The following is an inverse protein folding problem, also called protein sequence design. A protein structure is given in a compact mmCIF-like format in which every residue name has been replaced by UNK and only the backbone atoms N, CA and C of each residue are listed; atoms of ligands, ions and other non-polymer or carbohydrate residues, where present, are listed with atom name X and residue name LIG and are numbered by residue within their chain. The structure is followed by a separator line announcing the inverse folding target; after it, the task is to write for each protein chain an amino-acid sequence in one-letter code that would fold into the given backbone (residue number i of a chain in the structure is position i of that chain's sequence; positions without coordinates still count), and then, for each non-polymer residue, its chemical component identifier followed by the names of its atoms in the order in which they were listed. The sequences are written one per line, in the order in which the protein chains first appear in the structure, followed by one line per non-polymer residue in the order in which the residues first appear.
data_IF_430699654751
#
_entry.id   IF_430699654751
#
_cell.length_a   1.000
_cell.length_b   1.000
_cell.length_c   1.000
_cell.angle_alpha   90.00
_cell.angle_beta   90.00
_cell.angle_gamma   90.00
#
_symmetry.space_group_name_H-M   'P 1'
#
loop_
_entity.id
_entity.type
_entity.pdbx_description
1 polymer ?
#
# COMPACT_ATOMS: atom_id res chain seq x y z
N UNK A 1 -42.83 -63.70 36.58
CA UNK A 1 -43.41 -62.21 36.49
C UNK A 1 -42.59 -61.09 35.48
N UNK A 2 -43.18 -60.65 34.20
CA UNK A 2 -43.89 -59.35 34.34
C UNK A 2 -43.41 -58.26 34.38
N UNK A 3 -43.30 -57.45 33.56
CA UNK A 3 -44.03 -57.08 32.07
C UNK A 3 -43.31 -55.77 31.24
N UNK A 4 -43.51 -56.42 29.85
CA UNK A 4 -43.26 -55.14 29.06
C UNK A 4 -44.01 -54.00 28.95
N UNK A 5 -43.84 -52.90 28.43
CA UNK A 5 -44.35 -52.07 28.03
C UNK A 5 -43.68 -50.96 26.68
N UNK A 6 -43.81 -51.44 25.82
CA UNK A 6 -43.52 -50.23 24.32
C UNK A 6 -44.75 -49.34 24.92
N UNK A 7 -44.35 -47.65 23.86
CA UNK A 7 -45.01 -46.57 23.35
C UNK A 7 -43.99 -45.90 23.12
N UNK A 8 -43.68 -45.16 22.20
CA UNK A 8 -44.42 -44.51 21.19
C UNK A 8 -44.80 -43.52 20.88
N UNK A 9 -44.06 -42.76 19.64
CA UNK A 9 -44.62 -41.52 19.00
C UNK A 9 -43.36 -40.90 18.23
N UNK A 10 -43.29 -40.98 16.74
CA UNK A 10 -42.44 -40.35 15.60
C UNK A 10 -43.03 -39.42 15.12
N UNK A 11 -42.44 -38.09 15.26
CA UNK A 11 -43.77 -36.97 14.52
C UNK A 11 -42.54 -36.71 13.26
N UNK A 12 -42.36 -37.18 12.27
CA UNK A 12 -41.58 -36.56 11.24
C UNK A 12 -42.33 -35.28 10.59
N UNK A 13 -42.35 -34.32 10.50
CA UNK A 13 -42.89 -32.94 9.90
C UNK A 13 -42.13 -33.00 8.63
N UNK A 14 -42.86 -33.26 8.14
CA UNK A 14 -42.60 -32.72 6.16
C UNK A 14 -42.71 -31.24 5.62
N UNK A 15 -41.72 -31.01 5.42
CA UNK A 15 -41.71 -29.70 5.06
C UNK A 15 -42.45 -29.28 3.43
N UNK A 16 -43.35 -28.47 3.47
CA UNK A 16 -44.52 -28.18 2.10
C UNK A 16 -43.21 -28.11 1.33
N UNK A 17 -43.61 -28.99 -0.46
CA UNK A 17 -43.14 -28.77 -1.14
C UNK A 17 -43.75 -27.28 -2.18
N UNK A 18 -42.62 -26.65 -2.54
CA UNK A 18 -42.58 -25.46 -3.48
C UNK A 18 -43.06 -26.00 -4.63
N UNK A 19 -43.73 -25.06 -5.22
CA UNK A 19 -44.41 -24.88 -6.37
C UNK A 19 -43.82 -24.45 -7.18
N UNK A 20 -42.93 -24.75 -8.30
CA UNK A 20 -42.17 -23.81 -8.95
C UNK A 20 -42.82 -23.24 -10.24
N UNK A 21 -42.96 -21.61 -9.72
CA UNK A 21 -43.33 -20.47 -10.78
C UNK A 21 -42.24 -20.35 -11.93
N UNK A 22 -42.64 -20.42 -12.91
CA UNK A 22 -42.31 -20.21 -13.90
C UNK A 22 -41.08 -19.14 -14.55
N UNK A 23 -40.41 -19.52 -15.15
CA UNK A 23 -39.42 -18.36 -16.09
C UNK A 23 -40.07 -16.86 -16.48
N UNK A 24 -39.71 -15.81 -15.60
CA UNK A 24 -39.92 -14.57 -16.29
C UNK A 24 -38.09 -14.58 -17.01
N UNK A 25 -37.95 -13.77 -18.04
CA UNK A 25 -36.39 -13.42 -18.42
C UNK A 25 -35.64 -12.63 -18.06
N UNK A 26 -34.73 -12.68 -17.39
CA UNK A 26 -33.89 -11.68 -16.89
C UNK A 26 -33.22 -11.00 -18.21
N UNK A 27 -33.31 -9.61 -18.19
CA UNK A 27 -32.69 -9.11 -19.32
C UNK A 27 -31.03 -9.62 -19.39
N UNK A 28 -30.42 -9.95 -20.16
CA UNK A 28 -28.37 -9.53 -19.86
C UNK A 28 -28.14 -7.97 -19.91
N UNK A 29 -27.51 -7.89 -18.87
CA UNK A 29 -26.62 -7.06 -18.82
C UNK A 29 -25.65 -6.49 -20.16
N UNK A 30 -25.71 -5.23 -21.15
CA UNK A 30 -25.46 -5.26 -21.97
C UNK A 30 -23.59 -5.39 -21.81
N UNK A 31 -23.31 -5.97 -22.37
CA UNK A 31 -21.32 -5.40 -22.11
C UNK A 31 -20.76 -4.49 -22.30
N UNK A 32 -20.20 -3.60 -21.45
CA UNK A 32 -19.49 -2.57 -21.59
C UNK A 32 -18.45 -2.76 -22.94
N UNK A 33 -18.42 -1.63 -23.80
CA UNK A 33 -17.45 -1.70 -24.77
C UNK A 33 -16.07 -1.33 -24.82
N UNK A 34 -15.35 -2.04 -25.53
CA UNK A 34 -14.01 -2.29 -25.47
C UNK A 34 -13.47 -0.54 -25.77
N UNK A 35 -13.01 0.06 -24.86
CA UNK A 35 -12.78 1.20 -25.31
C UNK A 35 -10.78 0.78 -25.66
N UNK A 36 -10.75 1.03 -27.14
CA UNK A 36 -9.25 1.48 -27.39
C UNK A 36 -8.35 2.74 -26.97
N UNK A 37 -7.27 2.17 -26.30
CA UNK A 37 -6.45 3.05 -26.06
C UNK A 37 -5.82 3.55 -27.47
N UNK A 38 -6.33 4.75 -28.26
CA UNK A 38 -5.51 5.15 -29.26
C UNK A 38 -4.99 6.94 -28.87
N UNK A 39 -4.00 7.18 -28.93
CA UNK A 39 -3.27 8.16 -29.12
C UNK A 39 -3.67 9.77 -28.84
N UNK A 40 -2.77 10.25 -27.91
CA UNK A 40 -2.73 11.54 -27.83
C UNK A 40 -1.84 11.94 -28.56
N UNK A 41 -1.85 12.70 -30.01
CA UNK A 41 -1.14 13.35 -30.53
C UNK A 41 -1.38 15.06 -30.04
N UNK A 42 0.08 15.13 -29.71
CA UNK A 42 0.34 16.63 -29.23
C UNK A 42 0.31 17.59 -30.42
N UNK A 43 -0.44 18.70 -30.79
CA UNK A 43 -0.05 19.49 -31.96
C UNK A 43 0.44 20.56 -31.39
N UNK A 44 1.75 20.97 -31.57
CA UNK A 44 1.95 22.29 -31.77
C UNK A 44 1.87 23.20 -32.32
N UNK A 45 1.75 24.45 -31.30
CA UNK A 45 1.71 26.08 -31.95
C UNK A 45 1.98 26.75 -30.81
N UNK A 46 2.76 27.62 -31.12
CA UNK A 46 2.43 29.00 -30.76
C UNK A 46 3.69 29.80 -30.97
N UNK A 47 4.50 30.36 -32.06
CA UNK A 47 5.28 31.21 -31.98
C UNK A 47 5.28 32.58 -30.90
N UNK A 48 5.89 32.80 -30.07
CA UNK A 48 5.57 34.40 -29.10
C UNK A 48 7.08 35.02 -29.28
N UNK A 49 6.59 35.77 -30.18
CA UNK A 49 7.86 37.14 -30.81
C UNK A 49 7.97 38.13 -29.57
N UNK A 50 8.71 38.18 -28.58
CA UNK A 50 8.44 39.93 -28.04
C UNK A 50 9.68 40.69 -27.91
N UNK A 51 9.62 41.67 -28.73
CA UNK A 51 10.23 42.86 -28.83
C UNK A 51 10.02 43.93 -28.28
N UNK A 52 10.80 44.40 -27.48
CA UNK A 52 10.95 45.82 -26.93
C UNK A 52 12.32 46.25 -26.05
N UNK A 53 13.30 46.88 -27.00
CA UNK A 53 13.55 48.31 -26.95
C UNK A 53 14.35 48.87 -25.46
N UNK A 54 15.73 49.15 -25.85
CA UNK A 54 16.31 49.86 -24.56
C UNK A 54 15.60 51.19 -24.57
N UNK A 55 15.72 51.60 -23.71
CA UNK A 55 16.56 53.38 -23.80
C UNK A 55 16.84 53.78 -22.49
N UNK A 56 17.91 54.33 -22.83
CA UNK A 56 19.08 54.84 -21.91
C UNK A 56 18.80 56.42 -21.26
N UNK A 57 18.80 56.65 -20.75
CA UNK A 57 19.11 57.76 -20.09
C UNK A 57 20.06 57.91 -18.42
N UNK A 58 21.13 58.46 -19.35
CA UNK A 58 22.22 59.26 -17.80
C UNK A 58 21.72 60.59 -17.57
N UNK A 59 21.60 60.49 -16.29
CA UNK A 59 21.91 61.74 -15.50
C UNK A 59 22.95 61.43 -14.23
N UNK A 60 24.25 62.38 -14.29
CA UNK A 60 24.90 62.81 -13.36
C UNK A 60 24.30 63.65 -12.12
N UNK A 61 24.14 63.31 -10.83
CA UNK A 61 24.38 64.19 -10.27
C UNK A 61 25.47 63.51 -8.62
N UNK A 62 26.89 64.54 -8.77
CA UNK A 62 27.56 64.37 -8.01
C UNK A 62 27.29 65.23 -6.80
N UNK A 63 27.11 64.45 -5.92
CA UNK A 63 27.28 65.26 -4.09
C UNK A 63 28.16 64.34 -3.20
N UNK A 64 29.00 64.88 -2.95
CA UNK A 64 29.77 64.70 -1.40
C UNK A 64 28.98 64.03 -0.67
N UNK A 65 29.24 63.36 0.54
CA UNK A 65 29.02 63.11 1.72
C UNK A 65 30.31 61.79 2.52
N UNK A 66 30.13 62.35 3.52
CA UNK A 66 30.99 62.08 4.75
C UNK A 66 31.60 60.42 4.34
N UNK A 67 32.80 60.25 4.57
CA UNK A 67 33.21 58.48 5.05
C UNK A 67 33.38 58.02 6.31
N UNK A 68 32.15 58.79 7.29
CA UNK A 68 32.10 58.05 8.68
C UNK A 68 30.80 57.72 8.51
N UNK A 69 29.93 57.84 7.70
CA UNK A 69 28.39 57.12 7.60
C UNK A 69 28.31 56.24 7.04
N UNK A 70 29.27 55.65 6.25
CA UNK A 70 29.66 54.41 5.53
C UNK A 70 30.08 53.40 6.20
N UNK A 71 30.80 53.82 7.13
CA UNK A 71 31.48 52.37 8.13
C UNK A 71 30.32 52.05 9.04
N UNK A 72 29.35 53.04 9.23
CA UNK A 72 28.43 52.43 10.13
C UNK A 72 26.93 51.67 9.71
N UNK A 73 27.25 52.19 8.85
CA UNK A 73 25.51 51.34 7.86
C UNK A 73 26.30 49.75 7.02
N UNK A 74 27.66 49.72 7.24
CA UNK A 74 28.26 48.60 6.95
C UNK A 74 28.48 47.17 8.01
N UNK A 75 28.59 48.41 9.10
CA UNK A 75 28.53 46.94 10.91
C UNK A 75 26.89 46.81 11.10
N UNK A 76 26.32 47.95 10.67
CA UNK A 76 24.76 47.10 10.85
C UNK A 76 24.00 46.40 9.90
N UNK A 77 24.75 46.24 8.94
CA UNK A 77 24.21 44.93 7.57
C UNK A 77 24.61 44.06 7.94
N UNK A 78 26.12 43.96 8.48
CA UNK A 78 26.82 42.93 8.71
C UNK A 78 26.17 42.18 10.32
N UNK A 79 25.77 42.71 11.11
CA UNK A 79 25.18 42.34 12.29
C UNK A 79 23.28 42.26 12.05
N UNK A 80 23.07 42.81 11.02
CA UNK A 80 21.69 42.09 11.07
C UNK A 80 21.87 40.87 9.80
N UNK A 81 23.27 40.50 8.94
CA UNK A 81 23.21 39.57 8.36
C UNK A 81 23.68 39.01 9.97
N UNK A 82 24.36 38.37 10.55
CA UNK A 82 24.85 37.36 12.00
C UNK A 82 23.57 37.32 12.35
N UNK A 83 22.65 38.36 13.02
CA UNK A 83 21.89 37.42 13.30
C UNK A 83 20.90 36.94 12.94
N UNK A 84 20.30 37.57 11.40
CA UNK A 84 19.37 36.61 10.66
C UNK A 84 20.32 35.19 10.58
N UNK A 85 21.74 34.79 10.60
CA UNK A 85 22.36 33.31 10.34
C UNK A 85 22.10 32.67 11.39
N UNK A 86 22.26 33.13 12.38
CA UNK A 86 22.15 32.72 14.38
C UNK A 86 20.78 32.29 14.62
N UNK A 87 19.56 33.29 14.04
CA UNK A 87 17.93 32.83 13.97
C UNK A 87 17.73 31.85 12.88
N UNK A 88 18.20 31.45 11.99
CA UNK A 88 18.32 30.54 11.40
C UNK A 88 18.96 29.43 11.99
N UNK A 89 20.22 29.28 12.16
CA UNK A 89 20.79 28.02 13.32
C UNK A 89 19.91 27.49 14.64
N UNK A 90 19.85 28.68 15.24
CA UNK A 90 18.88 28.51 16.30
C UNK A 90 17.37 27.48 16.07
N UNK A 91 16.53 28.16 14.67
CA UNK A 91 15.85 27.24 14.23
C UNK A 91 16.00 26.10 13.70
N UNK A 92 17.18 26.00 13.69
CA UNK A 92 17.67 24.26 12.97
C UNK A 92 18.20 23.22 13.84
N UNK A 93 18.15 23.77 15.24
CA UNK A 93 18.70 22.81 15.89
C UNK A 93 17.40 22.47 17.21
N UNK A 94 16.27 23.18 17.15
CA UNK A 94 14.98 22.37 17.76
C UNK A 94 14.53 21.26 17.51
N UNK A 95 14.69 20.79 16.11
CA UNK A 95 14.03 19.69 16.02
C UNK A 95 15.29 18.52 15.91
N UNK A 96 15.26 17.70 16.68
CA UNK A 96 15.84 16.50 17.11
C UNK A 96 14.49 15.74 16.09
N UNK A 97 14.70 14.47 15.45
CA UNK A 97 14.06 13.93 14.58
C UNK A 97 13.30 13.01 15.59
N UNK A 98 12.10 12.76 15.80
CA UNK A 98 11.13 12.34 16.99
C UNK A 98 11.76 11.10 16.40
N UNK A 99 12.37 10.41 17.32
CA UNK A 99 12.96 8.92 17.18
C UNK A 99 11.77 8.02 17.07
N UNK A 100 10.85 7.86 16.20
CA UNK A 100 9.68 6.83 15.94
C UNK A 100 9.69 5.72 16.86
N UNK A 101 8.87 4.91 17.51
CA UNK A 101 8.96 3.82 18.56
C UNK A 101 7.73 3.13 17.52
N UNK A 102 8.26 2.30 16.79
CA UNK A 102 7.51 1.33 15.50
C UNK A 102 6.39 0.72 16.31
N UNK A 103 6.51 0.37 17.68
CA UNK A 103 5.46 -0.25 18.25
C UNK A 103 4.47 0.37 19.17
N UNK A 104 4.39 1.29 18.97
CA UNK A 104 3.08 2.13 20.05
C UNK A 104 1.85 2.03 18.96
N UNK A 105 0.98 0.66 19.82
CA UNK A 105 -0.43 0.92 18.84
C UNK A 105 -1.21 2.06 19.20
N UNK A 106 -1.42 2.87 20.01
CA UNK A 106 -1.97 4.41 18.91
C UNK A 106 -1.43 5.43 18.34
N UNK A 107 -0.25 5.28 17.71
CA UNK A 107 0.53 6.20 16.94
C UNK A 107 -0.22 5.37 15.85
N UNK A 108 -0.02 4.07 15.66
CA UNK A 108 -1.06 3.03 13.94
C UNK A 108 -2.20 3.76 13.87
N UNK A 109 -2.83 3.68 14.83
CA UNK A 109 -4.96 4.08 14.84
C UNK A 109 -5.02 5.37 14.51
N UNK A 110 -3.66 5.91 14.68
CA UNK A 110 -3.95 7.79 14.32
C UNK A 110 -3.53 7.97 13.03
N UNK A 111 -2.41 7.29 12.69
CA UNK A 111 -1.80 6.99 11.51
C UNK A 111 -3.01 6.86 10.11
N UNK A 112 -3.44 5.38 10.45
CA UNK A 112 -4.60 4.72 10.07
C UNK A 112 -5.64 5.71 9.58
N UNK A 113 -6.14 6.63 10.85
CA UNK A 113 -7.46 7.66 11.25
C UNK A 113 -7.40 8.63 10.21
N UNK A 114 -6.04 9.26 10.12
CA UNK A 114 -5.22 10.45 9.22
C UNK A 114 -5.14 9.97 7.88
N UNK A 115 -4.95 8.97 7.15
CA UNK A 115 -5.44 8.53 5.78
C UNK A 115 -6.69 8.23 5.39
N UNK A 116 -7.29 7.73 6.43
CA UNK A 116 -9.09 7.69 6.23
C UNK A 116 -9.89 9.11 5.89
N UNK A 117 -9.51 9.85 6.87
CA UNK A 117 -9.51 11.16 6.41
C UNK A 117 -9.14 11.86 5.13
N UNK A 118 -7.82 11.64 4.66
CA UNK A 118 -7.65 11.76 3.42
C UNK A 118 -8.07 10.94 2.39
N UNK A 119 -8.63 10.15 2.23
CA UNK A 119 -9.23 9.75 1.57
C UNK A 119 -10.97 10.03 1.37
N UNK A 120 -11.12 10.31 2.70
CA UNK A 120 -12.84 10.98 2.67
C UNK A 120 -12.34 12.25 1.94
N UNK A 121 -11.40 12.71 1.42
CA UNK A 121 -11.16 14.03 0.65
C UNK A 121 -11.66 13.59 -0.54
N UNK A 122 -10.96 12.93 -0.95
CA UNK A 122 -10.86 12.46 -2.57
C UNK A 122 -12.63 11.63 -3.01
N UNK A 123 -13.08 11.66 -1.64
CA UNK A 123 -14.72 11.27 -2.08
C UNK A 123 -14.33 10.08 -2.86
N UNK A 124 -15.63 9.90 -3.63
CA UNK A 124 -15.84 8.97 -5.01
C UNK A 124 -15.44 9.07 -6.21
N UNK A 125 -14.28 9.62 -6.67
CA UNK A 125 -13.52 9.31 -7.42
C UNK A 125 -12.51 7.98 -7.52
N UNK A 126 -12.94 7.07 -7.85
CA UNK A 126 -12.40 5.65 -7.65
C UNK A 126 -10.96 5.88 -7.94
N UNK A 127 -10.12 6.21 -9.43
CA UNK A 127 -9.57 6.37 -9.74
C UNK A 127 -8.44 7.22 -9.03
N UNK A 128 -8.68 8.31 -8.04
CA UNK A 128 -7.89 8.75 -7.20
C UNK A 128 -7.92 8.40 -5.87
N UNK A 129 -8.38 7.42 -5.18
CA UNK A 129 -8.89 6.67 -4.63
C UNK A 129 -7.36 5.31 -4.90
N UNK A 130 -7.15 4.65 -6.13
CA UNK A 130 -6.00 3.95 -6.40
C UNK A 130 -5.12 4.70 -6.38
N UNK A 131 -4.98 5.41 -7.15
CA UNK A 131 -3.80 6.78 -7.13
C UNK A 131 -3.21 6.79 -5.50
N UNK A 132 -3.92 6.85 -4.54
CA UNK A 132 -3.62 6.93 -3.49
C UNK A 132 -3.24 5.48 -2.92
N UNK A 133 -3.85 4.66 -3.15
CA UNK A 133 -2.96 3.32 -2.50
C UNK A 133 -1.69 2.90 -3.45
N UNK A 134 -1.62 3.08 -4.60
CA UNK A 134 -0.67 2.75 -5.10
C UNK A 134 0.70 3.74 -4.87
N UNK A 135 0.23 4.86 -4.37
CA UNK A 135 1.04 6.12 -3.63
C UNK A 135 1.27 5.59 -1.90
N UNK A 136 0.48 5.36 -1.09
CA UNK A 136 0.70 4.68 0.13
C UNK A 136 1.83 3.20 0.12
N UNK A 137 1.53 2.56 -1.19
CA UNK A 137 1.93 0.77 -1.22
C UNK A 137 3.77 1.72 -1.55
N UNK A 138 4.17 2.72 -2.69
CA UNK A 138 5.18 2.74 -3.01
C UNK A 138 6.16 3.60 -1.86
N UNK A 139 5.52 4.18 -0.99
CA UNK A 139 6.00 4.96 0.58
C UNK A 139 6.94 3.70 1.27
N UNK A 140 5.88 2.51 1.76
CA UNK A 140 7.07 1.62 2.20
C UNK A 140 8.22 1.21 1.83
N UNK A 141 8.53 1.51 0.58
CA UNK A 141 10.00 0.95 -0.12
C UNK A 141 10.60 1.63 -0.36
N UNK A 142 10.31 3.08 -0.87
CA UNK A 142 10.71 4.62 -1.09
C UNK A 142 11.29 5.84 0.00
N UNK A 143 10.62 5.66 1.40
CA UNK A 143 10.80 6.70 2.21
C UNK A 143 11.89 6.91 2.26
N UNK A 144 12.15 7.77 3.31
CA UNK A 144 13.45 8.32 3.73
C UNK A 144 13.36 8.03 5.35
N UNK A 145 14.75 7.06 6.16
CA UNK A 145 14.88 6.93 6.94
C UNK A 145 13.94 7.27 8.43
N UNK A 146 14.32 8.91 8.25
CA UNK A 146 13.85 9.34 9.11
C UNK A 146 12.33 10.14 9.41
N UNK A 147 11.51 8.80 7.61
CA UNK A 147 9.76 9.43 7.54
C UNK A 147 9.27 8.19 8.15
N UNK A 148 7.67 8.85 8.51
CA UNK A 148 6.34 7.99 9.12
C UNK A 148 6.55 6.55 8.33
N UNK A 149 6.51 5.56 8.93
CA UNK A 149 6.31 4.29 8.19
C UNK A 149 5.40 4.11 7.53
N UNK A 150 3.94 4.83 7.76
CA UNK A 150 2.58 4.77 6.80
C UNK A 150 2.20 6.32 6.19
N UNK A 151 2.53 7.44 7.08
CA UNK A 151 2.49 8.46 6.58
C UNK A 151 3.33 9.02 5.88
N UNK A 152 3.34 9.42 4.45
CA UNK A 152 4.29 10.29 3.69
C UNK A 152 4.30 11.67 4.32
N UNK A 153 5.93 11.92 4.26
CA UNK A 153 5.96 13.51 4.57
C UNK A 153 5.04 14.78 3.85
N UNK A 154 4.67 15.94 4.44
CA UNK A 154 4.21 16.77 3.29
C UNK A 154 4.96 17.31 2.27
N UNK A 155 6.36 17.41 2.54
CA UNK A 155 6.97 17.37 1.57
C UNK A 155 7.73 16.03 0.60
N UNK A 156 6.82 15.05 0.21
CA UNK A 156 7.16 13.53 0.11
C UNK A 156 7.07 14.28 -1.96
N UNK A 157 7.93 13.67 -2.54
CA UNK A 157 7.65 13.66 -3.89
C UNK A 157 6.48 12.60 -4.60
N UNK A 158 6.02 11.99 -3.62
CA UNK A 158 5.49 10.75 -3.92
C UNK A 158 3.96 11.58 -4.16
N UNK A 159 3.49 12.32 -3.47
CA UNK A 159 2.28 13.27 -3.80
C UNK A 159 1.81 13.85 -5.01
N UNK A 160 2.84 13.83 -5.75
CA UNK A 160 2.80 14.97 -7.31
C UNK A 160 2.04 13.90 -8.22
N UNK A 161 2.06 13.01 -7.72
CA UNK A 161 0.71 11.64 -8.43
C UNK A 161 -0.53 11.82 -8.22
N UNK A 162 -0.94 12.50 -7.51
CA UNK A 162 -2.43 13.33 -7.35
C UNK A 162 -2.06 14.71 -8.03
N UNK A 163 -3.48 14.96 -8.72
CA UNK A 163 -3.74 16.01 -9.14
C UNK A 163 -3.51 17.57 -8.27
N UNK A 164 -3.42 18.36 -8.68
CA UNK A 164 -3.27 19.66 -7.88
C UNK A 164 -4.16 20.31 -6.75
N UNK A 165 -5.17 20.11 -6.88
CA UNK A 165 -6.42 20.36 -6.43
C UNK A 165 -6.73 19.31 -5.33
N UNK A 166 -6.94 17.93 -5.72
CA UNK A 166 -6.96 16.41 -4.68
C UNK A 166 -5.77 16.78 -3.88
N UNK A 167 -4.37 16.77 -4.20
CA UNK A 167 -3.30 16.86 -3.49
C UNK A 167 -3.53 17.68 -2.20
N UNK A 168 -3.65 19.37 -2.71
CA UNK A 168 -3.75 19.88 -1.85
C UNK A 168 -4.56 19.86 -0.80
N UNK A 169 -5.91 19.17 -0.80
CA UNK A 169 -6.48 18.97 -0.11
C UNK A 169 -6.36 17.71 0.90
N UNK A 170 -5.69 16.66 0.12
CA UNK A 170 -5.19 15.73 0.75
C UNK A 170 -3.98 15.99 2.12
N UNK A 171 -3.19 16.89 1.41
CA UNK A 171 -2.00 17.24 2.50
C UNK A 171 -2.72 18.29 3.67
N UNK A 172 -3.60 19.27 3.20
CA UNK A 172 -4.76 20.03 4.36
C UNK A 172 -5.03 19.42 5.43
N UNK A 173 -5.17 18.14 4.96
CA UNK A 173 -5.86 17.08 6.10
C UNK A 173 -5.03 16.49 6.46
N UNK A 174 -4.00 16.25 6.36
CA UNK A 174 -2.43 15.86 7.28
C UNK A 174 -1.96 16.55 7.68
N UNK A 175 -2.11 18.07 7.20
CA UNK A 175 -1.60 18.81 8.14
C UNK A 175 -1.59 18.59 9.67
N UNK A 176 -3.13 18.77 10.07
CA UNK A 176 -3.46 18.45 11.49
C UNK A 176 -2.60 16.96 11.85
N UNK A 177 -2.52 16.01 11.69
CA UNK A 177 -1.55 14.97 11.89
C UNK A 177 -0.10 14.87 12.21
N UNK A 178 0.69 16.02 10.98
CA UNK A 178 1.58 16.70 11.21
C UNK A 178 2.28 17.64 12.68
N UNK A 179 1.59 18.20 12.53
CA UNK A 179 1.09 19.58 13.31
C UNK A 179 1.01 19.33 14.66
N UNK A 180 0.26 18.24 15.44
CA UNK A 180 0.22 17.69 16.23
C UNK A 180 1.56 16.52 16.75
N UNK A 181 2.50 16.24 17.18
CA UNK A 181 2.68 15.74 18.32
C UNK A 181 1.26 14.66 18.26
N UNK A 182 1.03 13.69 17.38
CA UNK A 182 -0.66 13.38 17.40
C UNK A 182 -0.61 12.57 18.59
N UNK A 183 -1.42 13.00 19.66
CA UNK A 183 -1.71 12.74 21.02
C UNK A 183 -2.31 11.02 20.70
N UNK A 184 -1.25 10.27 20.94
CA UNK A 184 -0.98 8.74 20.04
C UNK A 184 -2.05 8.03 21.65
N UNK A 185 -2.80 8.63 22.43
CA UNK A 185 -3.41 7.79 23.53
C UNK A 185 -4.79 8.07 23.22
N UNK A 186 -5.29 9.21 22.24
CA UNK A 186 -7.07 9.10 22.26
C UNK A 186 -7.36 8.13 20.98
N UNK A 187 -6.70 8.05 19.31
CA UNK A 187 -7.00 6.67 18.75
C UNK A 187 -6.91 5.26 18.76
N UNK A 188 -8.00 4.21 19.03
CA UNK A 188 -7.80 3.31 19.26
C UNK A 188 -8.56 2.20 18.17
N UNK A 189 -7.83 1.37 17.98
CA UNK A 189 -8.83 0.58 16.74
C UNK A 189 -9.64 -0.34 17.46
N UNK A 190 -10.65 -0.70 17.26
CA UNK A 190 -11.39 -1.56 18.00
C UNK A 190 -13.17 -2.35 17.70
N UNK A 191 -12.76 -3.41 17.69
CA UNK A 191 -14.24 -4.19 17.84
C UNK A 191 -14.92 -3.67 18.89
N UNK A 192 -16.29 -3.35 18.78
CA UNK A 192 -17.46 -3.17 19.23
C UNK A 192 -17.78 -4.34 20.41
N UNK A 193 -18.35 -3.89 21.45
CA UNK A 193 -18.44 -5.44 22.26
C UNK A 193 -19.69 -5.92 22.15
N UNK A 194 -19.16 -7.15 21.59
CA UNK A 194 -19.98 -8.04 20.71
C UNK A 194 -20.18 -8.19 19.95
N UNK A 195 -19.46 -7.61 18.66
CA UNK A 195 -19.44 -7.97 17.53
C UNK A 195 -18.11 -7.29 16.69
N UNK A 196 -17.37 -8.69 15.73
CA UNK A 196 -16.90 -8.55 14.82
C UNK A 196 -17.00 -8.33 13.34
N UNK A 197 -18.10 -7.61 13.29
CA UNK A 197 -18.46 -7.30 11.90
C UNK A 197 -18.00 -5.70 11.32
N UNK A 198 -17.76 -5.34 12.55
CA UNK A 198 -17.22 -3.86 12.22
C UNK A 198 -16.18 -3.64 13.07
N UNK A 199 -15.16 -2.68 12.50
CA UNK A 199 -13.96 -2.45 13.54
C UNK A 199 -14.42 -0.91 13.47
N UNK A 200 -13.91 -0.16 14.75
CA UNK A 200 -14.07 1.28 14.92
C UNK A 200 -12.77 2.22 15.09
N UNK A 201 -12.47 3.35 14.62
CA UNK A 201 -11.11 3.86 14.52
C UNK A 201 -11.25 5.33 14.48
N UNK A 202 -11.02 6.06 15.78
CA UNK A 202 -11.77 7.50 16.17
C UNK A 202 -13.23 7.32 15.48
N UNK A 203 -13.28 8.69 14.77
CA UNK A 203 -14.24 8.61 13.91
C UNK A 203 -15.16 7.78 12.74
N UNK A 204 -13.90 7.01 12.02
CA UNK A 204 -14.44 6.25 11.27
C UNK A 204 -14.61 4.41 11.27
N UNK A 205 -15.68 4.15 11.04
CA UNK A 205 -16.62 2.36 10.81
C UNK A 205 -16.36 1.83 9.89
N UNK A 206 -16.10 1.06 9.87
CA UNK A 206 -16.28 -0.26 8.27
C UNK A 206 -16.45 -1.66 8.83
N UNK A 207 -17.09 -2.27 7.79
CA UNK A 207 -17.60 -3.38 7.86
C UNK A 207 -16.01 -4.19 7.77
N UNK A 208 -16.32 -5.66 8.43
CA UNK A 208 -15.26 -6.51 7.96
C UNK A 208 -15.61 -8.00 7.84
N UNK A 209 -15.22 -8.52 6.83
CA UNK A 209 -15.42 -9.46 6.39
C UNK A 209 -15.07 -10.84 7.43
N UNK A 210 -15.89 -11.49 7.61
CA UNK A 210 -15.75 -12.96 8.44
C UNK A 210 -14.75 -14.03 7.99
N UNK A 211 -14.60 -13.98 6.70
CA UNK A 211 -13.79 -14.92 6.16
C UNK A 211 -12.21 -13.96 6.62
N UNK A 212 -12.15 -12.77 6.95
CA UNK A 212 -10.55 -12.47 7.43
C UNK A 212 -10.64 -12.24 8.66
N UNK A 213 -11.59 -12.30 9.16
CA UNK A 213 -11.72 -12.69 10.75
C UNK A 213 -10.78 -14.06 11.01
N UNK A 214 -11.40 -15.15 10.14
CA UNK A 214 -11.08 -16.65 10.66
C UNK A 214 -9.75 -16.75 9.81
N UNK A 215 -8.66 -16.14 9.41
CA UNK A 215 -7.64 -16.01 8.59
C UNK A 215 -7.05 -15.40 9.55
N UNK A 216 -7.11 -14.18 9.89
CA UNK A 216 -6.67 -14.31 11.32
C UNK A 216 -6.70 -14.77 12.06
N UNK A 217 -7.50 -15.61 12.80
CA UNK A 217 -7.48 -16.76 13.97
C UNK A 217 -7.12 -17.61 13.85
N UNK A 218 -7.09 -17.92 12.40
CA UNK A 218 -6.13 -19.14 12.08
C UNK A 218 -4.93 -19.22 12.28
N UNK A 219 -4.11 -17.62 11.81
CA UNK A 219 -3.07 -17.51 11.60
C UNK A 219 -2.18 -16.44 13.48
N UNK A 220 -2.71 -16.64 14.01
CA UNK A 220 -2.28 -15.80 15.71
C UNK A 220 -1.30 -17.13 16.20
N UNK A 221 -0.25 -16.00 16.19
CA UNK A 221 0.92 -16.69 17.06
C UNK A 221 1.10 -16.48 18.46
N UNK A 222 0.31 -15.81 18.97
CA UNK A 222 0.51 -15.38 20.77
C UNK A 222 -0.37 -16.32 21.75
N UNK A 223 -0.50 -16.66 22.65
CA UNK A 223 -1.39 -17.29 23.49
C UNK A 223 -2.84 -16.61 23.64
N UNK A 224 -3.41 -18.00 24.31
CA UNK A 224 -4.57 -17.60 23.92
C UNK A 224 -5.66 -16.32 24.57
N UNK A 225 -4.87 -15.58 25.32
CA UNK A 225 -5.98 -14.59 25.80
C UNK A 225 -6.45 -13.53 24.51
N UNK A 226 -8.34 -13.53 24.54
CA UNK A 226 -8.69 -13.22 23.61
C UNK A 226 -8.70 -11.47 23.28
N UNK A 227 -8.44 -11.24 24.50
CA UNK A 227 -8.56 -9.47 25.01
C UNK A 227 -7.39 -8.52 23.99
N UNK A 228 -6.08 -8.95 23.82
CA UNK A 228 -4.62 -8.59 23.02
C UNK A 228 -5.04 -9.21 21.83
N UNK A 229 -5.35 -10.18 21.71
CA UNK A 229 -6.16 -11.16 20.16
C UNK A 229 -7.28 -9.73 19.13
N UNK A 230 -8.53 -9.54 19.74
CA UNK A 230 -9.16 -8.92 19.27
C UNK A 230 -8.76 -7.61 18.77
N UNK A 231 -7.98 -6.78 19.90
CA UNK A 231 -7.10 -5.29 19.41
C UNK A 231 -5.96 -5.31 17.97
N UNK A 232 -5.48 -6.51 18.19
CA UNK A 232 -4.58 -6.78 17.12
C UNK A 232 -5.01 -7.07 16.05
N UNK A 233 -6.34 -7.71 15.87
CA UNK A 233 -6.83 -7.88 14.92
C UNK A 233 -7.35 -6.91 14.00
N UNK A 234 -8.21 -5.79 15.13
CA UNK A 234 -8.87 -4.43 14.62
C UNK A 234 -8.14 -3.92 14.02
N UNK A 235 -6.50 -3.56 14.45
CA UNK A 235 -5.49 -2.51 14.20
C UNK A 235 -5.07 -3.11 12.38
N UNK A 236 -4.64 -4.94 12.75
CA UNK A 236 -4.66 -5.07 11.10
C UNK A 236 -5.84 -5.08 9.79
N UNK A 237 -6.95 -5.24 10.44
CA UNK A 237 -7.73 -4.76 9.47
C UNK A 237 -8.03 -3.30 9.16
N UNK A 238 -7.78 -2.53 10.23
CA UNK A 238 -7.43 -0.94 9.88
C UNK A 238 -6.08 -0.25 8.70
N UNK A 239 -5.19 -1.26 9.17
CA UNK A 239 -4.55 -0.84 8.33
C UNK A 239 -4.42 -1.49 7.00
N UNK A 240 -5.08 -2.53 6.24
CA UNK A 240 -5.65 -2.78 5.15
C UNK A 240 -6.47 -1.94 4.32
N UNK A 241 -7.54 -1.67 5.36
CA UNK A 241 -8.31 -0.47 5.10
C UNK A 241 -7.08 0.73 4.49
N UNK A 242 -6.90 0.79 4.90
CA UNK A 242 -6.14 2.27 4.27
C UNK A 242 -5.30 1.96 3.05
N UNK A 243 -5.47 0.36 2.35
CA UNK A 243 -5.10 0.40 0.73
C UNK A 243 -6.02 -0.10 0.29
N UNK A 244 -7.31 -0.14 0.81
CA UNK A 244 -8.54 -0.18 0.00
C UNK A 244 -9.12 0.77 -0.66
N UNK A 245 -9.12 0.20 -2.25
CA UNK A 245 -10.45 1.50 -2.89
C UNK A 245 -11.42 1.46 -2.40
N UNK A 246 -12.25 2.10 -1.84
CA UNK A 246 -13.80 2.21 -1.24
C UNK A 246 -15.24 1.71 -2.41
N UNK A 247 -14.37 2.30 -3.27
CA UNK A 247 -15.38 2.59 -4.27
C UNK A 247 -15.26 1.65 -5.65
N UNK A 248 -14.43 0.29 -5.08
CA UNK A 248 -14.24 -1.37 -5.76
C UNK A 248 -15.49 -1.86 -5.03
N UNK A 249 -16.40 -2.78 -5.69
CA UNK A 249 -17.74 -3.30 -5.37
C UNK A 249 -17.18 -4.04 -4.09
N UNK A 250 -18.61 -4.38 -3.38
CA UNK A 250 -18.29 -4.46 -1.99
C UNK A 250 -17.66 -5.86 -1.55
N UNK A 251 -16.77 -6.44 -2.53
CA UNK A 251 -15.88 -7.57 -2.09
C UNK A 251 -14.58 -7.65 -2.73
N UNK A 252 -14.35 -6.89 -3.75
CA UNK A 252 -13.15 -6.50 -4.31
C UNK A 252 -12.25 -5.67 -3.28
N UNK A 253 -11.45 -6.37 -2.80
CA UNK A 253 -9.94 -5.90 -2.27
C UNK A 253 -9.51 -5.30 -3.34
N UNK A 254 -8.21 -4.59 -3.31
CA UNK A 254 -7.27 -3.87 -4.70
C UNK A 254 -6.69 -5.27 -5.32
N UNK A 255 -5.95 -5.23 -6.57
CA UNK A 255 -5.15 -5.89 -6.83
C UNK A 255 -3.96 -6.35 -6.51
N UNK A 256 -3.29 -5.79 -5.20
CA UNK A 256 -2.40 -6.02 -4.41
C UNK A 256 -2.35 -7.13 -3.88
N UNK A 257 -3.27 -7.33 -3.35
CA UNK A 257 -3.02 -8.79 -2.73
C UNK A 257 -3.54 -9.99 -2.95
N UNK A 258 -3.46 -10.02 -5.03
CA UNK A 258 -3.84 -11.64 -5.67
C UNK A 258 -2.65 -12.45 -5.13
N UNK A 259 -3.62 -13.65 -4.11
CA UNK A 259 -2.62 -14.83 -4.07
C UNK A 259 -2.51 -15.28 -5.50
N UNK A 260 -0.92 -15.93 -5.62
CA UNK A 260 -0.97 -17.02 -6.74
C UNK A 260 -1.61 -18.34 -6.54
N UNK A 261 -2.77 -18.49 -6.79
CA UNK A 261 -3.51 -20.39 -6.75
C UNK A 261 -3.56 -20.52 -7.92
N UNK A 262 -2.63 -21.54 -8.46
CA UNK A 262 -2.99 -21.98 -9.17
C UNK A 262 -4.37 -23.27 -9.33
N UNK A 263 -5.02 -23.14 -9.82
CA UNK A 263 -5.95 -24.47 -9.88
C UNK A 263 -5.53 -25.59 -9.99
N UNK A 264 -4.39 -25.66 -10.74
CA UNK A 264 -3.31 -26.25 -10.13
C UNK A 264 -2.58 -26.38 -9.13
N UNK A 265 -3.13 -26.93 -7.66
CA UNK A 265 -2.81 -27.16 -6.47
C UNK A 265 -1.44 -27.92 -5.94
N UNK A 266 -0.77 -28.28 -7.04
CA UNK A 266 0.31 -28.87 -7.28
C UNK A 266 1.64 -28.75 -7.46
N UNK A 267 1.67 -27.31 -8.15
CA UNK A 267 2.44 -26.89 -8.70
C UNK A 267 4.05 -26.05 -8.64
N UNK A 268 3.37 -25.31 -7.51
CA UNK A 268 4.55 -24.94 -7.21
C UNK A 268 4.81 -24.85 -5.14
N UNK A 269 6.14 -25.69 -5.28
CA UNK A 269 6.79 -26.23 -4.40
C UNK A 269 7.17 -24.84 -2.75
N UNK A 270 6.49 -23.75 -3.36
CA UNK A 270 6.88 -22.41 -2.81
C UNK A 270 6.51 -22.48 -1.10
N UNK A 271 8.00 -22.39 -0.57
CA UNK A 271 7.93 -22.53 0.46
C UNK A 271 8.08 -21.20 1.51
N UNK A 272 8.19 -20.17 1.03
CA UNK A 272 8.35 -18.98 1.51
C UNK A 272 7.91 -17.96 0.57
N UNK A 273 7.17 -17.04 1.20
CA UNK A 273 6.35 -15.72 -0.03
C UNK A 273 6.96 -14.28 0.33
N UNK A 274 7.91 -13.42 -0.37
CA UNK A 274 8.43 -12.36 -0.58
C UNK A 274 7.67 -11.29 -0.08
N UNK A 275 6.58 -11.46 -1.09
CA UNK A 275 5.33 -10.48 -0.72
C UNK A 275 3.97 -11.03 -0.60
N UNK A 276 3.48 -11.11 0.84
CA UNK A 276 2.32 -11.61 1.23
C UNK A 276 1.43 -10.26 1.81
N UNK A 277 0.22 -11.18 2.47
CA UNK A 277 -0.06 -10.93 4.15
C UNK A 277 -1.06 -11.82 4.92
N UNK A 278 -1.16 -11.67 6.45
CA UNK A 278 -1.82 -12.27 6.60
C UNK A 278 -2.96 -13.14 6.02
N UNK A 279 -3.93 -12.11 5.23
CA UNK A 279 -4.73 -12.90 4.64
C UNK A 279 -4.59 -13.29 3.42
N UNK A 280 -3.79 -13.13 2.89
CA UNK A 280 -3.54 -13.81 1.15
C UNK A 280 -2.20 -15.07 1.56
N UNK A 281 -1.37 -14.96 1.75
CA UNK A 281 0.12 -15.66 2.31
C UNK A 281 -0.46 -17.02 2.04
N UNK A 282 -0.44 -18.10 1.79
CA UNK A 282 -0.52 -20.01 1.62
C UNK A 282 1.08 -20.09 2.23
N UNK A 283 1.89 -19.83 2.63
CA UNK A 283 3.00 -20.16 3.10
C UNK A 283 2.46 -19.95 5.23
N UNK A 284 3.22 -21.16 5.62
CA UNK A 284 3.22 -21.51 7.04
C UNK A 284 3.49 -19.93 7.43
N UNK A 285 3.02 -19.77 9.08
CA UNK A 285 3.62 -18.61 9.89
C UNK A 285 5.03 -18.62 10.12
N UNK A 286 5.64 -17.72 10.04
CA UNK A 286 6.97 -17.52 9.89
C UNK A 286 7.73 -17.43 8.91
N UNK A 287 6.80 -17.48 7.45
CA UNK A 287 7.14 -17.86 6.22
C UNK A 287 7.03 -17.45 4.79
N UNK A 288 6.52 -15.48 5.73
CA UNK A 288 6.24 -15.17 4.71
C UNK A 288 6.55 -13.72 4.87
N UNK A 289 7.25 -12.95 4.32
CA UNK A 289 7.12 -11.35 4.52
C UNK A 289 6.17 -10.37 3.88
N UNK A 290 5.95 -9.42 4.59
CA UNK A 290 4.55 -8.60 4.61
C UNK A 290 5.31 -7.09 4.80
N UNK A 291 4.17 -6.50 4.74
CA UNK A 291 4.45 -4.47 4.53
C UNK A 291 4.91 -4.45 6.32
N UNK A 292 3.69 -4.54 7.09
CA UNK A 292 3.94 -4.25 8.77
C UNK A 292 4.25 -4.76 9.45
N UNK A 293 5.41 -5.86 9.55
CA UNK A 293 6.00 -6.84 10.67
C UNK A 293 5.98 -6.74 11.68
N UNK A 294 6.01 -5.30 12.16
CA UNK A 294 5.66 -4.69 13.63
C UNK A 294 4.18 -4.87 14.05
N UNK A 295 3.45 -5.34 13.27
CA UNK A 295 1.78 -5.52 13.51
C UNK A 295 1.70 -7.42 13.04
N UNK A 296 2.27 -7.52 12.07
CA UNK A 296 1.72 -8.70 11.20
C UNK A 296 2.38 -10.02 11.82
N UNK A 297 3.53 -9.59 12.38
CA UNK A 297 4.15 -10.86 13.65
C UNK A 297 3.22 -11.54 14.23
N UNK A 298 2.60 -11.01 15.09
CA UNK A 298 1.42 -11.64 15.70
C UNK A 298 0.72 -12.70 14.39
N UNK A 299 0.48 -12.64 13.64
CA UNK A 299 0.23 -13.24 12.44
C UNK A 299 0.25 -14.15 11.82
N UNK A 300 2.07 -14.09 11.98
CA UNK A 300 2.99 -15.09 11.52
C UNK A 300 3.85 -14.30 10.24
N UNK A 301 3.74 -13.13 10.32
CA UNK A 301 4.90 -11.95 9.26
C UNK A 301 6.21 -12.62 9.78
N UNK A 302 7.11 -12.93 8.74
CA UNK A 302 8.80 -13.29 9.13
C UNK A 302 9.12 -11.77 9.13
N UNK A 303 9.18 -10.95 8.86
CA UNK A 303 9.82 -10.02 8.29
C UNK A 303 9.04 -9.19 7.39
N UNK A 304 9.99 -7.90 6.77
CA UNK A 304 10.07 -6.98 5.69
C UNK A 304 10.52 -7.61 4.62
N UNK A 305 9.91 -7.18 3.11
CA UNK A 305 10.96 -7.12 1.98
C UNK A 305 11.31 -5.52 2.08
N UNK A 306 13.34 -5.70 1.24
CA UNK A 306 13.85 -6.38 1.21
C UNK A 306 14.94 -7.50 2.59
N UNK A 307 14.66 -7.14 3.34
CA UNK A 307 15.26 -7.70 4.89
C UNK A 307 15.31 -8.97 4.69
N UNK A 308 13.80 -9.50 4.31
CA UNK A 308 13.89 -11.19 4.42
C UNK A 308 15.27 -11.54 3.72
N UNK A 309 15.01 -11.51 2.40
CA UNK A 309 16.25 -11.76 1.31
C UNK A 309 17.41 -12.43 2.04
N UNK A 310 18.42 -11.69 3.27
CA UNK A 310 19.40 -12.05 3.61
C UNK A 310 19.05 -13.10 5.11
N UNK A 311 17.81 -13.01 5.48
CA UNK A 311 17.09 -13.86 6.42
C UNK A 311 16.99 -15.42 6.57
N UNK A 312 16.28 -16.01 5.29
CA UNK A 312 15.70 -16.88 4.61
C UNK A 312 17.07 -17.80 4.41
N UNK A 313 17.29 -18.76 4.36
CA UNK A 313 17.51 -19.99 3.74
C UNK A 313 18.19 -20.53 2.72
N UNK A 314 19.55 -20.13 2.24
CA UNK A 314 19.99 -20.50 0.89
C UNK A 314 19.29 -21.74 0.19
N UNK A 315 18.96 -22.52 0.67
CA UNK A 315 18.11 -23.63 0.46
C UNK A 315 16.26 -23.78 0.13
N UNK A 316 16.35 -22.53 0.21
CA UNK A 316 14.90 -22.46 0.54
C UNK A 316 13.88 -22.07 -1.10
N UNK A 317 12.65 -22.11 -1.28
CA UNK A 317 11.81 -22.42 -2.67
C UNK A 317 11.15 -20.89 -2.58
N UNK A 318 11.69 -19.81 -3.40
CA UNK A 318 10.95 -18.64 -2.72
C UNK A 318 9.53 -18.39 -3.72
N UNK A 319 8.99 -17.51 -3.48
CA UNK A 319 7.76 -17.20 -4.34
C UNK A 319 7.56 -15.39 -3.76
N UNK A 320 8.21 -14.80 -5.49
CA UNK A 320 8.30 -13.06 -5.68
C UNK A 320 7.13 -12.93 -6.72
N UNK A 321 5.84 -12.48 -6.08
CA UNK A 321 4.62 -11.55 -6.40
C UNK A 321 5.01 -10.42 -6.05
N UNK A 322 5.22 -9.23 -6.22
CA UNK A 322 5.21 -7.47 -6.10
C UNK A 322 4.34 -7.46 -6.13
N UNK A 323 3.78 -6.34 -5.00
CA UNK A 323 2.91 -5.13 -5.47
C UNK A 323 2.99 -5.31 -7.29
N UNK A 324 1.80 -4.88 -7.73
CA UNK A 324 2.04 -4.27 -9.01
C UNK A 324 2.31 -2.90 -9.26
N UNK A 325 2.95 -2.10 -8.56
CA UNK A 325 3.49 -0.88 -8.30
C UNK A 325 4.71 -0.40 -8.71
N UNK A 326 4.75 0.64 -9.29
CA UNK A 326 6.27 1.24 -10.25
C UNK A 326 7.62 0.79 -9.20
N UNK A 327 7.02 1.27 -8.11
CA UNK A 327 8.39 1.29 -7.07
C UNK A 327 9.14 -0.37 -6.80
N UNK A 328 7.91 -1.06 -6.19
CA UNK A 328 8.41 -2.33 -5.93
C UNK A 328 8.53 -3.19 -7.01
N UNK A 329 8.27 -2.84 -8.37
CA UNK A 329 8.77 -3.48 -9.65
C UNK A 329 10.31 -3.33 -10.14
N UNK A 330 9.96 -2.12 -9.75
CA UNK A 330 11.62 -1.18 -10.15
C UNK A 330 12.76 -2.29 -9.19
N UNK A 331 11.92 -1.88 -8.35
CA UNK A 331 13.64 -2.51 -7.33
C UNK A 331 13.59 -3.75 -7.33
N UNK A 332 12.37 -4.60 -7.23
CA UNK A 332 12.39 -5.98 -7.79
C UNK A 332 13.29 -6.93 -8.87
N UNK A 333 13.25 -6.00 -10.28
CA UNK A 333 14.18 -6.33 -10.93
C UNK A 333 14.81 -5.37 -11.91
N UNK A 334 15.27 -4.70 -11.02
CA UNK A 334 16.58 -3.56 -11.35
C UNK A 334 17.69 -3.58 -10.12
N UNK A 335 17.33 -3.97 -8.76
CA UNK A 335 17.98 -3.86 -7.87
C UNK A 335 18.42 -5.42 -7.44
N UNK A 336 17.09 -6.24 -7.00
CA UNK A 336 17.15 -7.30 -6.42
C UNK A 336 17.17 -8.54 -6.83
N UNK A 337 16.80 -8.52 -8.43
CA UNK A 337 16.73 -10.14 -9.41
C UNK A 337 17.58 -10.48 -9.12
N UNK A 338 18.93 -9.95 -9.18
CA UNK A 338 20.05 -10.80 -9.24
C UNK A 338 20.48 -11.54 -7.72
N UNK A 339 20.27 -10.60 -7.01
CA UNK A 339 20.90 -11.16 -5.36
C UNK A 339 19.40 -12.57 -5.53
N UNK A 340 17.99 -12.08 -5.85
CA UNK A 340 17.26 -12.87 -5.27
C UNK A 340 17.48 -14.57 -5.91
N UNK A 341 17.97 -14.20 -7.08
CA UNK A 341 18.09 -15.50 -8.30
C UNK A 341 19.26 -16.22 -7.82
N UNK A 342 20.53 -15.37 -7.47
CA UNK A 342 21.76 -16.02 -7.18
C UNK A 342 21.51 -16.95 -5.68
N UNK A 343 20.97 -16.36 -4.53
CA UNK A 343 20.32 -16.85 -3.40
C UNK A 343 20.23 -18.01 -2.53
N UNK A 344 18.64 -17.74 -3.89
CA UNK A 344 17.83 -19.07 -3.28
C UNK A 344 17.84 -20.16 -4.33
N UNK A 345 17.64 -21.53 -3.62
CA UNK A 345 17.97 -22.72 -4.90
C UNK A 345 16.80 -22.75 -5.86
N UNK A 346 15.09 -22.22 -5.37
CA UNK A 346 14.41 -21.76 -6.82
C UNK A 346 13.47 -20.49 -6.28
N UNK A 347 13.45 -19.81 -7.43
CA UNK A 347 12.52 -18.81 -7.53
C UNK A 347 11.33 -18.86 -8.35
N UNK A 348 10.17 -18.37 -7.71
CA UNK A 348 8.80 -18.43 -8.55
C UNK A 348 9.01 -16.94 -8.54
N UNK A 349 8.64 -16.35 -9.78
CA UNK A 349 9.21 -15.05 -10.17
C UNK A 349 7.37 -14.62 -10.81
N UNK A 350 6.26 -13.49 -10.56
CA UNK A 350 5.26 -12.65 -11.19
C UNK A 350 5.59 -11.52 -11.86
N UNK A 351 5.19 -11.41 -12.60
CA UNK A 351 5.29 -10.23 -12.86
C UNK A 351 4.74 -9.18 -14.07
N UNK A 352 3.92 -8.11 -13.84
CA UNK A 352 2.93 -8.17 -14.98
C UNK A 352 3.37 -7.36 -16.45
N UNK A 353 3.18 -7.71 -17.68
CA UNK A 353 3.37 -7.66 -18.93
C UNK A 353 3.07 -6.12 -18.89
N UNK A 354 3.82 -4.89 -18.75
CA UNK A 354 4.12 -3.70 -19.61
C UNK A 354 4.91 -3.34 -19.49
N UNK A 355 5.16 -2.27 -20.68
CA UNK A 355 6.16 -1.02 -20.69
C UNK A 355 6.74 -0.22 -19.43
N UNK A 356 7.95 -0.42 -19.41
CA UNK A 356 8.39 0.01 -18.17
C UNK A 356 10.06 -0.29 -18.28
N UNK A 357 10.97 0.44 -17.44
CA UNK A 357 12.45 0.33 -17.56
C UNK A 357 12.83 -0.65 -16.82
N UNK A 358 12.31 -1.56 -16.46
CA UNK A 358 12.83 -3.00 -16.06
C UNK A 358 12.23 -4.10 -17.28
N UNK A 359 11.52 -4.20 -18.46
CA UNK A 359 11.04 -4.83 -19.00
C UNK A 359 11.52 -5.84 -19.67
N UNK A 360 13.45 -5.09 -20.19
CA UNK A 360 14.51 -5.66 -20.78
C UNK A 360 14.92 -6.82 -19.44
N UNK A 361 14.75 -6.77 -18.11
CA UNK A 361 14.88 -7.93 -17.46
C UNK A 361 14.26 -9.21 -17.28
N UNK A 362 12.96 -8.88 -18.24
CA UNK A 362 12.26 -10.12 -18.07
C UNK A 362 12.82 -10.97 -19.21
N UNK A 363 13.52 -10.53 -20.37
CA UNK A 363 13.93 -11.26 -20.96
C UNK A 363 15.04 -12.51 -20.69
N UNK A 364 15.27 -12.43 -19.84
CA UNK A 364 16.55 -12.88 -19.03
C UNK A 364 15.51 -14.32 -18.39
N UNK A 365 14.67 -14.07 -18.02
CA UNK A 365 13.68 -15.54 -17.57
C UNK A 365 12.95 -16.65 -18.39
N UNK A 366 14.31 -17.09 -19.21
CA UNK A 366 13.89 -18.34 -20.16
C UNK A 366 12.93 -19.47 -19.23
N UNK A 367 12.05 -19.55 -20.82
CA UNK A 367 10.68 -20.79 -20.65
C UNK A 367 9.71 -20.19 -19.67
N UNK A 368 9.69 -18.93 -18.85
CA UNK A 368 8.56 -17.77 -18.83
C UNK A 368 7.48 -18.38 -19.23
N UNK A 369 6.49 -18.56 -18.75
CA UNK A 369 5.23 -18.42 -18.93
C UNK A 369 3.83 -17.21 -18.83
N UNK A 370 2.86 -17.46 -19.29
CA UNK A 370 1.96 -16.31 -19.08
C UNK A 370 0.73 -17.03 -18.12
N UNK A 371 0.32 -15.97 -17.59
CA UNK A 371 -0.99 -16.73 -16.39
C UNK A 371 -1.75 -15.33 -16.33
N UNK A 372 -3.14 -15.74 -16.08
CA UNK A 372 -4.17 -14.55 -15.68
C UNK A 372 -4.66 -14.87 -14.40
N UNK A 373 -5.11 -15.93 -14.03
CA UNK A 373 -6.06 -16.38 -13.40
C UNK A 373 -5.28 -16.56 -11.68
N UNK A 374 -5.52 -15.63 -10.85
CA UNK A 374 -5.43 -15.49 -9.53
C UNK A 374 -5.84 -15.54 -8.70
N UNK A 375 -6.17 -15.87 -7.60
CA UNK A 375 -6.93 -15.94 -6.33
C UNK A 375 -7.07 -15.05 -5.39
N UNK A 376 -8.03 -14.14 -5.68
CA UNK A 376 -8.61 -13.14 -4.44
C UNK A 376 -8.80 -13.84 -3.14
N UNK A 377 -8.12 -13.94 -2.21
CA UNK A 377 -8.78 -14.00 -0.78
C UNK A 377 -10.03 -13.25 -0.02
N UNK A 378 -10.18 -12.14 -0.53
CA UNK A 378 -11.35 -11.47 -0.55
C UNK A 378 -12.61 -12.31 -1.03
N UNK A 379 -12.97 -12.58 -1.89
CA UNK A 379 -13.89 -13.06 -3.19
C UNK A 379 -13.88 -14.82 -2.89
N UNK A 380 -12.97 -15.44 -1.72
CA UNK A 380 -12.75 -16.54 -1.82
C UNK A 380 -13.06 -17.55 -3.40
N UNK A 381 -12.00 -17.18 -4.59
CA UNK A 381 -12.53 -17.03 -6.05
C UNK A 381 -11.28 -17.06 -6.30
N UNK A 382 -11.08 -17.14 -7.65
CA UNK A 382 -10.36 -17.33 -8.84
C UNK A 382 -10.68 -15.97 -9.62
N UNK A 383 -9.98 -15.14 -9.69
CA UNK A 383 -10.34 -13.61 -10.84
C UNK A 383 -9.11 -13.38 -11.81
N UNK A 384 -9.68 -13.67 -12.64
CA UNK A 384 -8.93 -13.21 -13.96
C UNK A 384 -8.33 -11.73 -13.77
N UNK A 385 -7.46 -11.84 -14.48
CA UNK A 385 -6.33 -10.19 -14.46
C UNK A 385 -6.58 -9.77 -16.01
N UNK A 386 -7.26 -8.66 -16.56
CA UNK A 386 -6.87 -8.55 -17.70
C UNK A 386 -5.85 -8.09 -18.45
N UNK A 387 -5.00 -7.30 -17.32
CA UNK A 387 -3.71 -7.41 -17.41
C UNK A 387 -2.92 -9.18 -17.64
N UNK A 388 -1.88 -9.47 -19.05
CA UNK A 388 -1.15 -11.28 -18.86
C UNK A 388 -0.05 -10.25 -17.53
N UNK A 389 0.20 -11.61 -16.56
CA UNK A 389 1.30 -11.48 -15.56
C UNK A 389 2.24 -13.02 -16.35
N UNK A 390 3.53 -13.02 -16.60
CA UNK A 390 4.63 -13.22 -16.93
C UNK A 390 4.70 -13.79 -15.66
N UNK A 391 4.91 -15.38 -15.82
CA UNK A 391 5.58 -16.51 -14.19
C UNK A 391 7.00 -17.32 -14.49
N UNK A 392 7.37 -17.08 -14.46
CA UNK A 392 8.33 -17.94 -14.25
C UNK A 392 9.29 -18.44 -13.43
N UNK A 393 10.08 -19.79 -13.14
CA UNK A 393 10.50 -20.59 -12.22
C UNK A 393 12.07 -20.85 -12.78
N UNK A 394 12.71 -20.26 -12.16
CA UNK A 394 14.44 -21.09 -11.99
C UNK A 394 15.38 -20.90 -10.88
N UNK A 395 16.75 -21.21 -10.82
CA UNK A 395 17.27 -20.63 -10.20
C UNK A 395 18.58 -19.63 -10.75
N UNK A 396 18.61 -19.67 -12.32
CA UNK A 396 19.44 -18.93 -12.78
C UNK A 396 18.87 -18.41 -13.85
N UNK A 397 19.90 -16.82 -14.22
CA UNK A 397 19.05 -16.17 -15.30
C UNK A 397 19.68 -15.81 -16.24
N UNK A 398 19.49 -15.82 -17.62
CA UNK A 398 19.87 -16.06 -18.38
C UNK A 398 21.07 -14.74 -18.97
N UNK A 399 22.41 -14.71 -19.55
CA UNK A 399 23.07 -13.62 -20.04
C UNK A 399 22.48 -13.01 -20.49
N UNK A 400 22.42 -11.48 -20.68
CA UNK A 400 21.57 -10.35 -21.31
C UNK A 400 22.81 -10.46 -22.53
N UNK A 401 23.77 -11.20 -22.67
CA UNK A 401 24.53 -10.68 -23.84
C UNK A 401 24.66 -12.44 -24.66
N UNK A 402 24.01 -13.60 -24.33
CA UNK A 402 24.01 -14.89 -25.40
C UNK A 402 22.49 -14.11 -26.08
#
# INVERSE_FOLDING_TARGET
MQGINQLGGKNQTQPPSLKQRGDAGVPQPARPGRRNWSSISMDEDADGVFSASADLEDQGSKLREPSEIRTRKQEEEAQEHQEAFNKEERSSNSRLPAHFEPDNPGADAARVSALLDARQVLGAASNLQEILSYLLIDHDLVRRSDEDPMVPAIDSPLWERLPEVPRRNVLHRLASFHAGSAAAGSCIAEFPTGSWSEVHLGRHRFPVASTDIQVLLKRWTLSEDPAPRATAMARVLALYRTLENPMLSGNQRSSHQLAWRSSYKKSADIEYEMFASPFNAIAANGKFASRWPHIESLFGSAGRYPDVIDLWPEDAVVGVNPPFSDAYLDHVFLHCLDRIVGRFKKVHIFAPVREAPWRSQLRRLKGATLVQDFWDATSMGERHLEQPVLYWQGSDLQDVNA
#
